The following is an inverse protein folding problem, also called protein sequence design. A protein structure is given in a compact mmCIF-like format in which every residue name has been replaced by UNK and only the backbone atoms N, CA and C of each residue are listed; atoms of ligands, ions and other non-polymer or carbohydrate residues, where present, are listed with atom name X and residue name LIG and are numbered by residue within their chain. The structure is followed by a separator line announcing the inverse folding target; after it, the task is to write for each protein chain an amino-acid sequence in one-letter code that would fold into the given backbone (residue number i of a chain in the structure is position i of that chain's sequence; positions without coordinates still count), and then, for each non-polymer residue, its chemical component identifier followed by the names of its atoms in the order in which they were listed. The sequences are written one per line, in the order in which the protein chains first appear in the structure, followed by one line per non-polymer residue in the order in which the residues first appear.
data_IF_403877728736
#
_entry.id   IF_403877728736
#
_cell.length_a   1.000
_cell.length_b   1.000
_cell.length_c   1.000
_cell.angle_alpha   90.00
_cell.angle_beta   90.00
_cell.angle_gamma   90.00
#
_symmetry.space_group_name_H-M   'P 1'
#
loop_
_entity.id
_entity.type
_entity.pdbx_description
1 polymer ?
#
# COMPACT_ATOMS: atom_id res chain seq x y z
N UNK A 1 -2.78 -16.31 2.05
CA UNK A 1 -3.03 -15.69 0.80
C UNK A 1 -3.88 -16.13 -0.01
N UNK A 2 -3.56 -17.60 -0.15
CA UNK A 2 -4.67 -18.93 -1.05
C UNK A 2 -5.80 -18.09 -1.33
N UNK A 3 -6.47 -17.30 -0.76
CA UNK A 3 -8.18 -17.18 -0.75
C UNK A 3 -8.26 -15.59 -1.81
N UNK A 4 -7.39 -14.87 -1.11
CA UNK A 4 -7.33 -13.42 -2.02
C UNK A 4 -6.93 -13.69 -3.86
N UNK A 5 -5.52 -14.84 -3.56
CA UNK A 5 -4.57 -14.28 -4.61
C UNK A 5 -6.06 -15.74 -6.20
N UNK A 6 -7.30 -16.01 -5.39
CA UNK A 6 -7.80 -16.85 -6.18
C UNK A 6 -9.36 -16.06 -6.59
N UNK A 7 -9.23 -14.42 -6.43
CA UNK A 7 -10.11 -13.67 -6.30
C UNK A 7 -10.58 -13.30 -7.61
N UNK A 8 -11.56 -13.89 -8.58
CA UNK A 8 -11.61 -13.27 -10.07
C UNK A 8 -11.78 -11.89 -9.93
N UNK A 9 -12.21 -10.76 -8.72
CA UNK A 9 -11.76 -9.57 -9.37
C UNK A 9 -10.30 -8.73 -9.46
N UNK A 10 -9.49 -9.48 -9.34
CA UNK A 10 -8.42 -9.02 -10.01
C UNK A 10 -7.23 -10.35 -10.42
N UNK A 11 -5.91 -9.91 -10.94
CA UNK A 11 -5.25 -10.67 -11.78
C UNK A 11 -3.73 -9.93 -11.56
N UNK A 12 -2.85 -11.16 -12.15
CA UNK A 12 -1.40 -10.83 -11.83
C UNK A 12 -0.73 -10.14 -10.53
N UNK A 13 -1.08 -11.23 -9.32
CA UNK A 13 -0.98 -11.32 -7.96
C UNK A 13 0.28 -11.48 -8.32
N UNK A 14 1.40 -10.57 -6.99
CA UNK A 14 2.30 -10.68 -6.91
C UNK A 14 2.97 -10.58 -5.48
N UNK A 15 3.79 -11.24 -4.55
CA UNK A 15 3.86 -10.98 -3.90
C UNK A 15 5.12 -9.62 -3.98
N UNK A 16 5.55 -9.06 -3.08
CA UNK A 16 6.54 -7.94 -2.50
C UNK A 16 7.74 -8.42 -1.85
N UNK A 17 7.48 -8.81 -0.96
CA UNK A 17 7.77 -9.62 0.42
C UNK A 17 6.92 -10.16 1.54
N UNK A 18 7.86 -11.42 2.18
CA UNK A 18 7.15 -11.83 2.99
C UNK A 18 8.61 -12.54 4.35
N UNK A 19 8.34 -11.20 5.67
CA UNK A 19 9.32 -11.62 6.61
C UNK A 19 8.64 -11.17 7.72
N UNK A 20 9.81 -11.67 9.05
CA UNK A 20 8.85 -11.39 10.28
C UNK A 20 9.30 -9.75 10.66
N UNK A 21 8.28 -9.69 11.32
CA UNK A 21 8.12 -7.91 12.03
C UNK A 21 8.21 -7.87 13.22
N UNK A 22 8.54 -6.84 14.09
CA UNK A 22 8.92 -6.62 15.31
C UNK A 22 7.74 -6.07 16.17
N UNK A 23 6.78 -5.50 15.11
CA UNK A 23 6.11 -4.51 15.42
C UNK A 23 4.85 -4.55 14.20
N UNK A 24 3.81 -4.03 14.63
CA UNK A 24 2.59 -3.70 13.58
C UNK A 24 2.14 -2.43 13.72
N UNK A 25 2.77 -2.25 12.45
CA UNK A 25 2.82 -0.59 11.99
C UNK A 25 1.21 -0.43 11.44
N UNK A 26 0.22 -1.11 11.56
CA UNK A 26 -0.98 -1.09 11.05
C UNK A 26 -1.53 -1.17 11.92
N UNK A 27 -1.85 -1.06 13.72
CA UNK A 27 -2.62 -2.02 14.54
C UNK A 27 -4.12 -1.34 14.61
N UNK A 28 -4.22 0.21 14.02
CA UNK A 28 -5.22 0.48 14.40
C UNK A 28 -6.63 0.31 13.58
N UNK A 29 -6.14 -0.68 12.51
CA UNK A 29 -7.32 -1.04 11.34
C UNK A 29 -7.48 -2.29 11.23
N UNK A 30 -8.13 -3.03 11.02
CA UNK A 30 -8.08 -4.38 10.58
C UNK A 30 -8.18 -4.26 9.00
N UNK A 31 -8.89 -3.59 8.20
CA UNK A 31 -8.30 -3.61 6.65
C UNK A 31 -8.60 -2.20 6.70
N UNK A 32 -7.56 -1.14 6.16
CA UNK A 32 -7.75 0.29 5.61
C UNK A 32 -7.74 0.20 4.18
N UNK A 33 -8.74 0.95 3.58
CA UNK A 33 -8.07 1.13 1.99
C UNK A 33 -8.21 2.59 1.70
N UNK A 34 -7.21 2.74 0.48
CA UNK A 34 -7.00 3.83 0.18
C UNK A 34 -7.13 4.26 -1.38
N UNK A 35 -7.91 4.99 -2.00
CA UNK A 35 -8.20 5.62 -3.48
C UNK A 35 -7.04 6.63 -3.67
N UNK A 36 -6.21 6.07 -4.62
CA UNK A 36 -5.29 7.00 -4.84
C UNK A 36 -6.21 8.40 -6.01
N UNK A 37 -6.29 9.66 -4.83
CA UNK A 37 -6.68 10.84 -5.71
C UNK A 37 -5.50 11.99 -6.09
N UNK A 38 -5.64 12.60 -7.23
CA UNK A 38 -4.78 14.07 -6.75
C UNK A 38 -4.19 14.68 -6.15
N UNK A 39 -4.84 15.26 -4.71
CA UNK A 39 -4.05 15.76 -3.96
C UNK A 39 -3.23 14.75 -3.28
N UNK A 40 -3.15 13.18 -3.09
CA UNK A 40 -2.47 12.16 -2.65
C UNK A 40 -0.68 12.24 -3.93
N UNK A 41 -1.12 12.81 -5.09
CA UNK A 41 -0.02 12.87 -5.90
C UNK A 41 1.23 13.33 -5.28
N UNK A 42 1.31 14.14 -4.63
CA UNK A 42 2.62 14.73 -4.12
C UNK A 42 3.31 13.42 -3.11
N UNK A 43 2.95 12.53 -2.92
CA UNK A 43 3.41 11.48 -1.30
C UNK A 43 3.75 10.61 -2.58
N UNK A 44 2.78 10.25 -3.40
CA UNK A 44 3.17 9.08 -4.47
C UNK A 44 4.58 9.31 -4.97
N UNK A 45 4.24 10.51 -5.36
CA UNK A 45 5.79 11.37 -6.06
C UNK A 45 6.91 11.23 -5.37
N UNK A 46 6.90 11.22 -4.07
CA UNK A 46 7.68 11.10 -2.77
C UNK A 46 9.00 10.16 -2.72
N UNK A 47 7.90 8.67 -2.94
CA UNK A 47 8.23 7.48 -2.71
C UNK A 47 8.36 6.95 -4.29
N UNK A 48 8.88 7.83 -4.94
CA UNK A 48 9.52 7.62 -6.51
C UNK A 48 8.02 6.39 -7.50
N UNK A 49 6.70 7.00 -7.22
CA UNK A 49 6.10 6.30 -7.60
C UNK A 49 4.90 8.03 -8.46
N UNK A 50 5.58 8.62 -9.45
CA UNK A 50 4.44 9.68 -10.12
C UNK A 50 3.73 9.25 -10.73
N UNK A 51 3.70 7.86 -11.21
CA UNK A 51 2.43 7.47 -12.38
C UNK A 51 2.36 6.26 -12.29
N UNK A 52 2.16 5.23 -13.03
CA UNK A 52 1.56 3.76 -12.43
C UNK A 52 2.64 3.53 -12.08
N UNK A 53 2.19 2.27 -11.31
CA UNK A 53 2.78 1.62 -9.99
C UNK A 53 3.27 0.57 -10.56
N UNK A 54 4.83 1.26 -11.26
CA UNK A 54 5.70 -0.07 -11.54
C UNK A 54 5.83 -1.69 -10.59
N UNK A 55 5.26 -2.46 -10.48
CA UNK A 55 5.21 -3.64 -9.55
C UNK A 55 6.72 -4.57 -9.95
N UNK A 56 7.90 -4.26 -10.50
CA UNK A 56 9.31 -4.46 -10.64
C UNK A 56 10.32 -3.81 -10.03
N UNK A 57 9.93 -2.46 -9.52
CA UNK A 57 10.59 -1.38 -8.62
C UNK A 57 9.91 -0.87 -7.37
N UNK A 58 9.06 -1.97 -7.12
CA UNK A 58 8.41 -1.65 -5.74
C UNK A 58 9.33 -2.63 -4.35
N UNK A 59 9.87 -1.61 -3.62
CA UNK A 59 10.15 -2.06 -2.54
C UNK A 59 9.69 -2.73 -1.25
N UNK A 60 9.74 -3.20 -0.36
CA UNK A 60 8.81 -3.71 0.71
C UNK A 60 8.49 -2.08 1.96
N UNK A 61 10.16 -1.33 1.87
CA UNK A 61 9.97 -0.40 2.63
C UNK A 61 9.54 0.93 2.29
N UNK A 62 9.43 0.60 0.57
CA UNK A 62 8.98 2.22 0.32
C UNK A 62 7.40 1.47 0.12
N UNK A 63 6.81 0.52 -0.07
CA UNK A 63 4.88 0.49 0.10
C UNK A 63 4.57 0.90 1.88
N UNK A 64 5.34 -0.12 2.58
CA UNK A 64 4.95 -0.18 3.88
C UNK A 64 5.08 1.59 4.18
N UNK A 65 6.04 2.29 3.68
CA UNK A 65 5.85 3.78 4.02
C UNK A 65 4.94 4.68 3.54
N UNK A 66 5.15 4.64 2.52
CA UNK A 66 3.93 4.94 1.49
C UNK A 66 2.00 4.88 2.10
N UNK A 67 2.12 3.48 2.40
CA UNK A 67 0.48 2.80 3.29
C UNK A 67 0.43 3.53 4.37
N UNK A 68 1.67 4.31 5.23
CA UNK A 68 1.41 4.64 6.72
C UNK A 68 0.99 6.21 6.43
N UNK A 69 2.07 6.70 5.58
CA UNK A 69 1.66 8.31 5.41
C UNK A 69 0.26 8.27 4.62
N UNK A 70 0.11 7.59 4.24
CA UNK A 70 -1.82 7.64 3.25
C UNK A 70 -2.44 7.27 4.27
N UNK A 71 -2.46 6.28 5.69
CA UNK A 71 -3.26 5.80 6.63
C UNK A 71 -3.44 7.16 7.39
N UNK A 72 -2.26 8.11 7.12
CA UNK A 72 -2.79 9.03 8.21
C UNK A 72 -3.81 10.27 7.92
N UNK A 73 -3.57 10.65 6.60
CA UNK A 73 -4.14 11.41 6.01
C UNK A 73 -5.67 10.96 5.78
N UNK A 74 -6.12 9.63 6.00
CA UNK A 74 -7.78 9.05 5.87
C UNK A 74 -8.20 9.70 7.02
N UNK A 75 -7.36 9.44 8.18
CA UNK A 75 -7.88 9.49 9.83
C UNK A 75 -8.03 11.03 9.60
N UNK A 76 -8.41 12.08 8.68
CA UNK A 76 -8.24 13.30 9.38
C UNK A 76 -9.65 13.65 8.15
N UNK A 77 -10.34 12.74 7.40
CA UNK A 77 -11.13 12.99 7.08
C UNK A 77 -12.63 11.91 7.60
N UNK A 78 -12.44 11.51 8.83
CA UNK A 78 -13.91 10.76 9.65
C UNK A 78 -14.45 11.73 10.54
#
# INVERSE_FOLDING_TARGET
MARIAQDDRHRDVAVIDIRPISERVFQAWTMGGCRRTPQQQPIFAAYGIPDRIDRTELFFETVVSLARDLSTQTSAQG
#
